data_IF_649162103077
#
_entry.id   IF_649162103077
#
_cell.length_a   1.000
_cell.length_b   1.000
_cell.length_c   1.000
_cell.angle_alpha   90.00
_cell.angle_beta   90.00
_cell.angle_gamma   90.00
#
_symmetry.space_group_name_H-M   'P 1'
#
loop_
_entity.id
_entity.type
_entity.pdbx_description
1 polymer ?
#
# COMPACT_ATOMS: atom_id res chain seq x y z
N UNK A 1 13.98 -38.28 3.61
CA UNK A 1 14.76 -36.70 3.38
C UNK A 1 14.52 -35.79 4.82
N UNK A 2 15.97 -35.36 5.78
CA UNK A 2 16.32 -35.24 6.86
C UNK A 2 16.78 -33.80 6.90
N UNK A 3 15.76 -33.12 7.29
CA UNK A 3 15.90 -31.51 8.09
C UNK A 3 16.92 -31.33 8.63
N UNK A 4 18.25 -31.47 8.23
CA UNK A 4 19.28 -30.94 9.31
C UNK A 4 18.97 -30.13 9.76
N UNK A 5 19.06 -29.96 11.36
CA UNK A 5 18.68 -28.87 12.16
C UNK A 5 19.84 -28.48 12.57
N UNK A 6 19.63 -26.96 11.90
CA UNK A 6 21.43 -26.14 12.11
C UNK A 6 21.81 -26.49 13.56
N UNK A 7 23.55 -26.47 13.78
CA UNK A 7 24.05 -26.20 14.88
C UNK A 7 23.59 -25.34 15.88
N UNK A 8 23.93 -25.40 17.22
CA UNK A 8 23.70 -24.20 18.11
C UNK A 8 24.36 -22.89 17.74
N UNK A 9 25.82 -22.80 16.74
CA UNK A 9 26.46 -22.19 16.65
C UNK A 9 26.25 -21.06 15.69
N UNK A 10 25.50 -21.99 14.46
CA UNK A 10 25.00 -20.77 13.13
C UNK A 10 23.41 -20.35 13.70
N UNK A 11 22.94 -21.42 14.54
CA UNK A 11 21.69 -20.38 14.54
C UNK A 11 21.72 -18.59 15.67
N UNK A 12 23.08 -18.48 15.91
CA UNK A 12 23.64 -17.57 16.98
C UNK A 12 23.82 -16.71 14.72
N UNK A 13 24.30 -17.17 14.18
CA UNK A 13 24.49 -16.52 12.82
C UNK A 13 23.23 -16.24 11.59
N UNK A 14 22.15 -17.03 11.88
CA UNK A 14 21.15 -17.15 11.36
C UNK A 14 20.19 -16.15 12.03
N UNK A 15 20.01 -16.04 13.25
CA UNK A 15 19.49 -14.87 13.99
C UNK A 15 19.88 -13.14 13.85
N UNK A 16 21.61 -13.59 13.41
CA UNK A 16 21.95 -12.09 13.08
C UNK A 16 22.02 -11.72 11.52
N UNK A 17 21.92 -12.77 11.11
CA UNK A 17 21.55 -12.64 9.34
C UNK A 17 20.19 -12.45 9.11
N UNK A 18 19.26 -13.14 9.25
CA UNK A 18 17.84 -12.30 9.66
C UNK A 18 17.45 -11.03 10.22
N UNK A 19 18.01 -10.44 11.54
CA UNK A 19 18.48 -9.12 11.93
C UNK A 19 18.96 -8.36 10.66
N UNK A 20 20.23 -8.55 10.57
CA UNK A 20 20.87 -7.85 9.02
C UNK A 20 19.90 -7.59 8.20
N UNK A 21 19.18 -8.81 7.33
CA UNK A 21 18.04 -8.78 6.26
C UNK A 21 16.80 -8.08 6.68
N UNK A 22 16.56 -8.08 8.07
CA UNK A 22 15.17 -6.82 8.78
C UNK A 22 15.87 -5.68 8.90
N UNK A 23 17.34 -5.60 9.08
CA UNK A 23 17.77 -4.13 9.18
C UNK A 23 17.38 -3.19 7.83
N UNK A 24 18.63 -3.87 6.78
CA UNK A 24 18.20 -3.74 5.55
C UNK A 24 17.23 -3.73 4.66
N UNK A 25 16.62 -3.94 4.86
CA UNK A 25 15.11 -4.71 4.27
C UNK A 25 13.59 -4.46 4.75
N UNK A 26 14.06 -4.41 6.27
CA UNK A 26 13.28 -4.12 6.95
C UNK A 26 11.97 -3.38 6.55
N UNK A 27 10.15 -3.76 7.02
CA UNK A 27 9.02 -3.49 6.71
C UNK A 27 9.11 -1.33 7.04
N UNK A 28 9.93 -0.99 8.26
CA UNK A 28 9.76 0.33 7.99
C UNK A 28 10.49 1.37 6.80
N UNK A 29 11.54 0.87 6.53
CA UNK A 29 12.33 0.94 5.16
C UNK A 29 11.33 1.11 4.05
N UNK A 30 10.88 -0.40 4.25
CA UNK A 30 10.13 -0.62 2.91
C UNK A 30 8.53 -0.21 2.46
N UNK A 31 8.07 0.60 4.07
CA UNK A 31 6.81 1.38 4.18
C UNK A 31 7.03 2.64 4.05
N UNK A 32 8.01 3.21 3.96
CA UNK A 32 8.18 4.79 3.70
C UNK A 32 8.31 4.48 2.33
N UNK A 33 8.91 3.93 1.81
CA UNK A 33 9.27 3.72 -0.08
C UNK A 33 8.22 3.24 -0.42
N UNK A 34 6.88 2.71 0.00
CA UNK A 34 5.76 3.05 -0.45
C UNK A 34 4.31 3.88 0.00
N UNK A 35 4.90 4.37 1.04
CA UNK A 35 4.45 5.87 1.35
C UNK A 35 4.70 6.71 0.67
N UNK A 36 5.86 7.07 0.44
CA UNK A 36 6.58 8.05 -0.54
C UNK A 36 5.92 7.91 -1.94
N UNK A 37 5.63 6.46 -2.53
CA UNK A 37 5.27 6.16 -4.00
C UNK A 37 3.50 6.53 -4.03
N UNK A 38 3.10 6.31 -2.63
CA UNK A 38 1.77 6.51 -2.86
C UNK A 38 1.38 7.98 -2.73
N UNK A 39 2.08 8.90 -2.22
CA UNK A 39 2.10 10.24 -1.83
C UNK A 39 2.61 11.17 -3.17
N UNK A 40 3.66 10.74 -3.94
CA UNK A 40 3.90 11.28 -5.35
C UNK A 40 2.90 10.66 -6.28
N UNK A 41 2.40 9.57 -6.52
CA UNK A 41 0.88 9.37 -6.93
C UNK A 41 0.12 10.15 -7.76
N UNK A 42 0.22 10.77 -8.98
CA UNK A 42 -1.20 11.75 -9.43
C UNK A 42 -1.26 11.02 -10.63
N UNK A 43 -2.94 11.10 -11.01
CA UNK A 43 -3.06 10.27 -12.19
C UNK A 43 -2.83 11.11 -13.31
N UNK A 44 -2.58 10.27 -14.49
CA UNK A 44 -1.97 10.44 -15.40
C UNK A 44 -3.67 10.99 -16.70
N UNK A 45 -2.92 11.43 -17.28
CA UNK A 45 -4.04 12.19 -17.97
C UNK A 45 -4.98 11.55 -18.96
N UNK A 46 -4.24 10.47 -19.26
CA UNK A 46 -4.53 9.60 -20.21
C UNK A 46 -5.25 8.27 -19.72
N UNK A 47 -5.30 8.27 -17.89
CA UNK A 47 -5.19 7.09 -17.10
C UNK A 47 -6.97 6.87 -16.57
N UNK A 48 -6.99 6.09 -16.98
CA UNK A 48 -9.12 5.80 -16.23
C UNK A 48 -8.55 5.80 -14.90
N UNK A 49 -9.64 6.04 -14.32
CA UNK A 49 -9.59 5.88 -12.80
C UNK A 49 -9.89 4.53 -11.96
N UNK A 50 -10.34 3.82 -12.85
CA UNK A 50 -10.03 2.65 -12.68
C UNK A 50 -8.71 1.55 -12.31
N UNK A 51 -8.06 2.02 -13.22
CA UNK A 51 -6.37 1.61 -13.25
C UNK A 51 -5.80 2.58 -11.90
N UNK A 52 -5.74 3.61 -11.90
CA UNK A 52 -5.77 4.69 -11.05
C UNK A 52 -6.04 4.13 -9.35
N UNK A 53 -7.16 3.57 -9.36
CA UNK A 53 -7.77 3.43 -8.12
C UNK A 53 -6.96 2.15 -7.77
N UNK A 54 -6.93 0.81 -8.71
CA UNK A 54 -6.66 -0.58 -8.48
C UNK A 54 -5.29 -0.11 -7.95
N UNK A 55 -4.35 0.72 -8.57
CA UNK A 55 -3.04 1.34 -8.06
C UNK A 55 -2.53 1.92 -6.62
N UNK A 56 -3.59 2.48 -6.43
CA UNK A 56 -3.56 2.94 -5.19
C UNK A 56 -4.53 2.30 -4.09
N UNK A 57 -5.08 1.33 -4.52
CA UNK A 57 -5.17 0.27 -3.38
C UNK A 57 -3.99 -0.51 -2.94
N UNK A 58 -3.54 -0.49 -4.06
CA UNK A 58 -2.35 -2.15 -4.26
C UNK A 58 -1.06 -0.95 -3.20
N UNK A 59 -1.09 0.15 -3.43
CA UNK A 59 -0.03 1.16 -2.79
C UNK A 59 -0.58 1.11 -1.41
N UNK A 60 -1.63 1.30 -0.96
CA UNK A 60 -2.03 1.21 0.62
C UNK A 60 -2.26 0.04 1.19
N UNK A 61 -2.22 -0.75 0.51
CA UNK A 61 -1.91 -2.11 1.27
C UNK A 61 -0.45 -2.43 1.38
N UNK A 62 0.59 -2.02 0.46
CA UNK A 62 1.64 -2.21 1.13
C UNK A 62 1.93 -1.19 1.72
N UNK A 63 1.96 0.43 2.01
CA UNK A 63 2.53 0.94 2.57
C UNK A 63 1.63 0.98 3.89
N UNK A 64 0.29 0.45 4.31
CA UNK A 64 0.13 0.40 5.62
C UNK A 64 -0.32 -1.07 5.45
N UNK A 65 0.81 -1.60 5.73
CA UNK A 65 0.54 -3.01 5.77
C UNK A 65 0.32 -3.45 6.84
N UNK A 66 0.20 -2.52 8.52
CA UNK A 66 0.07 -3.36 9.24
C UNK A 66 -1.33 -2.51 10.44
N UNK A 67 -1.93 -1.89 9.21
CA UNK A 67 -3.55 -1.18 9.72
C UNK A 67 -4.33 -2.67 9.18
N UNK A 68 -5.54 -2.27 9.78
CA UNK A 68 -6.67 -3.09 8.73
C UNK A 68 -6.94 -2.82 7.75
N UNK A 69 -7.78 -3.94 7.01
CA UNK A 69 -8.02 -3.43 5.91
C UNK A 69 -8.99 -2.28 5.29
N UNK A 70 -10.14 -2.41 6.32
CA UNK A 70 -10.89 -0.79 6.24
C UNK A 70 -9.91 0.50 6.25
N UNK A 71 -9.38 0.27 7.48
CA UNK A 71 -8.38 1.56 7.16
C UNK A 71 -7.21 1.89 6.32
N UNK A 72 -7.13 0.57 5.41
CA UNK A 72 -6.00 0.96 4.22
C UNK A 72 -7.35 1.21 3.02
N UNK A 73 -8.27 0.79 2.81
CA UNK A 73 -9.54 1.08 2.11
C UNK A 73 -9.73 2.63 1.78
N UNK A 74 -10.01 3.17 3.07
CA UNK A 74 -10.37 4.42 3.66
C UNK A 74 -9.27 5.54 3.29
N UNK A 75 -7.72 5.14 3.71
CA UNK A 75 -6.61 5.88 3.07
C UNK A 75 -6.10 5.88 1.70
N UNK A 76 -6.77 4.66 0.82
CA UNK A 76 -7.04 4.60 -0.30
C UNK A 76 -7.60 5.57 -0.95
N UNK A 77 -8.76 5.41 -0.72
CA UNK A 77 -9.66 6.74 -0.97
C UNK A 77 -9.64 7.99 -0.59
N UNK A 78 -9.09 8.32 0.20
CA UNK A 78 -8.54 9.93 0.75
C UNK A 78 -7.88 9.91 0.22
N UNK A 79 -6.98 9.15 -0.44
CA UNK A 79 -5.15 9.53 -1.22
C UNK A 79 -5.83 9.43 -3.33
N UNK A 80 -6.99 9.17 -3.75
CA UNK A 80 -8.09 9.16 -4.50
C UNK A 80 -8.50 10.44 -4.89
N UNK A 81 -9.10 10.94 -3.75
CA UNK A 81 -9.93 12.26 -3.74
C UNK A 81 -8.97 13.54 -3.85
N UNK A 82 -8.14 12.77 -3.38
CA UNK A 82 -6.44 13.98 -3.30
C UNK A 82 -6.32 14.23 -4.38
N UNK A 83 -6.05 13.32 -5.38
CA UNK A 83 -5.11 13.53 -6.81
C UNK A 83 -6.08 13.38 -8.22
N UNK A 84 -7.68 12.96 -7.59
CA UNK A 84 -8.13 13.56 -9.14
C UNK A 84 -8.88 14.75 -9.03
N UNK A 85 -9.53 15.15 -10.36
CA UNK A 85 -9.98 16.82 -10.35
C UNK A 85 -11.21 16.90 -9.42
N UNK A 86 -11.32 18.36 -9.41
CA UNK A 86 -12.21 18.87 -8.64
C UNK A 86 -13.70 18.73 -8.69
N UNK A 87 -14.01 18.75 -9.91
CA UNK A 87 -15.14 17.88 -10.03
C UNK A 87 -15.78 16.35 -10.07
N UNK A 88 -14.63 15.50 -10.17
CA UNK A 88 -14.52 14.46 -10.05
C UNK A 88 -14.98 14.21 -8.46
N UNK A 89 -14.03 14.73 -7.52
CA UNK A 89 -14.28 14.66 -6.23
C UNK A 89 -15.21 15.16 -5.77
N UNK A 90 -16.34 16.29 -6.16
CA UNK A 90 -17.43 16.58 -5.91
C UNK A 90 -18.16 15.45 -6.03
N UNK A 91 -18.36 14.77 -6.92
CA UNK A 91 -19.50 13.43 -7.19
C UNK A 91 -19.42 12.48 -6.22
N UNK A 92 -17.80 11.67 -6.48
CA UNK A 92 -17.32 11.30 -5.31
C UNK A 92 -17.65 11.35 -3.94
N UNK A 93 -17.12 12.84 -3.53
CA UNK A 93 -18.47 12.79 -2.37
C UNK A 93 -19.63 13.12 -1.75
N UNK A 94 -20.05 13.50 -3.06
CA UNK A 94 -21.69 13.33 -2.88
C UNK A 94 -22.26 11.69 -2.79
N UNK A 95 -21.66 10.94 -2.90
CA UNK A 95 -22.32 9.29 -2.69
C UNK A 95 -21.64 8.52 -1.88
N UNK A 96 -20.62 9.39 -0.56
CA UNK A 96 -19.88 9.01 0.30
C UNK A 96 -19.53 7.52 0.08
N UNK A 97 -18.89 7.30 -1.18
CA UNK A 97 -18.08 5.81 -1.54
C UNK A 97 -17.58 5.43 0.17
N UNK A 98 -17.49 4.13 0.12
CA UNK A 98 -16.61 3.78 1.23
C UNK A 98 -15.33 2.32 0.62
N UNK A 99 -15.71 2.16 -0.67
CA UNK A 99 -14.40 1.50 -1.12
C UNK A 99 -14.31 2.48 -2.40
N UNK A 100 -12.67 1.98 -2.93
CA UNK A 100 -12.01 2.33 -4.31
C UNK A 100 -13.43 1.46 -5.44
N UNK A 101 -13.68 0.49 -5.18
CA UNK A 101 -14.86 -0.13 -6.28
C UNK A 101 -15.81 0.93 -6.43
N UNK A 102 -16.32 1.59 -5.20
CA UNK A 102 -18.03 2.23 -5.56
C UNK A 102 -17.36 3.41 -5.93
N UNK A 103 -15.73 3.99 -6.02
CA UNK A 103 -15.59 5.73 -6.32
C UNK A 103 -15.68 5.03 -8.01
N UNK A 104 -15.06 3.85 -8.22
CA UNK A 104 -14.42 3.48 -9.56
C UNK A 104 -15.66 3.26 -10.42
N UNK A 105 -17.23 2.79 -9.57
CA UNK A 105 -18.82 2.76 -9.58
C UNK A 105 -19.40 4.39 -10.05
N UNK A 106 -18.54 4.98 -9.90
CA UNK A 106 -19.55 6.93 -10.43
C UNK A 106 -18.97 7.36 -11.45
N UNK A 107 -18.25 6.96 -12.13
CA UNK A 107 -17.10 7.34 -12.91
C UNK A 107 -17.44 7.15 -14.19
#
# INVERSE_FOLDING_TARGET
MHYSSLPVAEKRSYKLLTNRLEQRFGSKRQQNRWLSKMQNRMRGKTETIAAFGDEIRLLSQKAYSTLDQEAQEMLALQHLYKNDSAEMRCRLMDKTCQTISEAVEVV
#
